data_IF_402048965042
#
_entry.id   IF_402048965042
#
_cell.length_a   1.000
_cell.length_b   1.000
_cell.length_c   1.000
_cell.angle_alpha   90.00
_cell.angle_beta   90.00
_cell.angle_gamma   90.00
#
_symmetry.space_group_name_H-M   'P 1'
#
loop_
_entity.id
_entity.type
_entity.pdbx_description
1 polymer ?
#
# COMPACT_ATOMS: atom_id res chain seq x y z
N UNK A 1 -15.31 20.20 -8.78
CA UNK A 1 -14.78 19.63 -7.61
C UNK A 1 -13.78 18.62 -7.96
N UNK A 2 -12.44 18.50 -7.68
CA UNK A 2 -11.33 17.56 -7.71
C UNK A 2 -11.64 16.15 -6.41
N UNK A 3 -11.94 14.96 -7.19
CA UNK A 3 -12.32 13.84 -6.34
C UNK A 3 -10.84 13.03 -6.51
N UNK A 4 -9.71 13.50 -6.84
CA UNK A 4 -8.35 12.44 -6.54
C UNK A 4 -8.50 11.50 -5.25
N UNK A 5 -8.34 10.54 -5.74
CA UNK A 5 -7.92 9.23 -4.50
C UNK A 5 -6.73 9.52 -3.96
N UNK A 6 -6.66 9.53 -2.50
CA UNK A 6 -5.43 9.03 -1.86
C UNK A 6 -4.62 7.64 -1.41
N UNK A 7 -3.63 7.34 -1.75
CA UNK A 7 -2.76 7.02 -2.13
C UNK A 7 -1.79 6.56 -0.51
N UNK A 8 -1.16 5.92 0.17
CA UNK A 8 -0.74 5.76 1.51
C UNK A 8 0.29 4.82 1.04
N UNK A 9 1.95 5.49 0.50
CA UNK A 9 2.64 4.69 0.78
C UNK A 9 3.50 4.28 1.87
N UNK A 10 3.77 2.77 1.97
CA UNK A 10 4.48 2.29 3.36
C UNK A 10 5.58 1.67 3.03
N UNK A 11 6.59 2.47 2.77
CA UNK A 11 8.28 1.72 2.54
C UNK A 11 9.33 2.33 3.14
N UNK A 12 10.48 1.44 3.78
CA UNK A 12 11.15 2.30 4.51
C UNK A 12 12.46 2.73 3.19
N UNK A 13 12.43 2.52 2.05
CA UNK A 13 13.38 3.06 1.20
C UNK A 13 12.92 4.55 1.02
N UNK A 14 13.82 5.87 0.61
CA UNK A 14 13.35 6.91 0.16
C UNK A 14 13.34 7.52 -1.65
N UNK A 15 14.36 6.44 -1.79
CA UNK A 15 14.40 6.02 -3.13
C UNK A 15 12.96 5.00 -3.88
N UNK A 16 12.26 3.98 -3.43
CA UNK A 16 11.18 3.43 -4.14
C UNK A 16 10.09 4.44 -3.24
N UNK A 17 10.08 5.19 -2.04
CA UNK A 17 8.53 6.03 -1.91
C UNK A 17 8.57 6.94 -2.95
N UNK A 18 9.77 7.86 -2.98
CA UNK A 18 9.77 9.00 -3.93
C UNK A 18 9.73 8.76 -5.40
N UNK A 19 9.80 6.82 -6.01
CA UNK A 19 9.85 7.26 -7.57
C UNK A 19 8.21 6.57 -7.59
N UNK A 20 7.57 5.60 -6.49
CA UNK A 20 6.13 5.23 -5.99
C UNK A 20 5.28 6.72 -6.07
N UNK A 21 5.78 7.76 -5.67
CA UNK A 21 5.06 9.15 -5.24
C UNK A 21 5.08 9.78 -6.90
N UNK A 22 6.13 9.75 -7.30
CA UNK A 22 6.40 10.32 -8.67
C UNK A 22 5.37 9.41 -9.87
N UNK A 23 5.03 8.27 -9.83
CA UNK A 23 4.59 7.19 -10.64
C UNK A 23 2.91 7.86 -10.28
N UNK A 24 2.26 7.91 -9.45
CA UNK A 24 0.90 7.68 -8.81
C UNK A 24 0.72 9.16 -8.80
N UNK A 25 1.23 10.22 -8.81
CA UNK A 25 1.05 11.92 -9.09
C UNK A 25 0.75 12.01 -10.46
N UNK A 26 1.79 11.68 -10.99
CA UNK A 26 1.40 11.26 -13.02
C UNK A 26 -0.16 10.45 -13.28
N UNK A 27 0.16 9.26 -12.32
CA UNK A 27 -1.73 9.09 -12.79
C UNK A 27 -2.85 9.94 -11.60
N UNK A 28 -2.57 11.32 -11.44
CA UNK A 28 -3.58 11.90 -11.09
C UNK A 28 -3.86 11.35 -9.65
N UNK A 29 -2.89 10.89 -8.92
CA UNK A 29 -3.80 10.53 -7.33
C UNK A 29 -2.91 11.41 -6.11
N UNK A 30 -3.72 11.66 -5.16
CA UNK A 30 -2.95 12.18 -4.18
C UNK A 30 -2.19 11.47 -3.45
N UNK A 31 -0.90 11.45 -2.61
CA UNK A 31 -0.42 10.54 -2.34
C UNK A 31 0.14 11.20 -1.18
N UNK A 32 0.20 9.96 -0.08
CA UNK A 32 0.89 10.27 1.06
C UNK A 32 2.14 9.31 1.84
N UNK A 33 3.08 9.44 2.43
CA UNK A 33 4.34 8.33 2.60
C UNK A 33 4.16 8.51 3.80
N UNK A 34 4.98 6.82 4.32
CA UNK A 34 5.34 6.38 5.40
C UNK A 34 6.84 5.96 5.52
N UNK A 35 7.53 6.01 6.52
CA UNK A 35 8.91 5.16 6.38
C UNK A 35 8.88 3.78 7.02
N UNK A 36 7.60 3.56 7.88
CA UNK A 36 7.04 2.03 8.76
C UNK A 36 6.14 1.69 8.96
N UNK A 37 5.52 0.57 9.08
CA UNK A 37 4.41 0.08 9.56
C UNK A 37 3.86 1.10 10.94
N UNK A 38 4.77 1.54 11.67
CA UNK A 38 4.23 2.26 12.66
C UNK A 38 4.12 4.05 12.13
N UNK A 39 5.01 4.26 11.32
CA UNK A 39 4.06 5.50 10.78
C UNK A 39 3.66 5.92 9.62
N UNK A 40 3.39 4.36 9.03
CA UNK A 40 1.67 3.88 8.28
C UNK A 40 0.47 4.18 9.07
N UNK A 41 0.57 3.63 10.61
CA UNK A 41 -0.23 3.69 11.37
C UNK A 41 -0.98 5.38 11.93
N UNK A 42 -0.24 5.82 11.79
CA UNK A 42 -0.27 7.42 12.50
C UNK A 42 -0.93 8.00 11.22
N UNK A 43 0.05 8.26 9.72
CA UNK A 43 -1.20 8.47 8.61
C UNK A 43 -2.13 7.95 8.49
N UNK A 44 -2.31 7.09 8.50
CA UNK A 44 -3.76 6.80 8.01
C UNK A 44 -4.66 6.57 8.96
N UNK A 45 -4.55 7.18 10.45
CA UNK A 45 -5.62 7.27 11.70
C UNK A 45 -5.51 8.98 11.39
N UNK A 46 -4.80 10.24 11.09
CA UNK A 46 -4.88 11.06 10.70
C UNK A 46 -5.25 11.85 9.36
N UNK A 47 -5.54 10.94 8.51
CA UNK A 47 -5.28 11.12 7.15
C UNK A 47 -6.69 10.54 6.42
N UNK A 48 -7.10 10.96 5.86
CA UNK A 48 -8.30 10.04 4.43
C UNK A 48 -7.83 9.09 3.98
N UNK A 49 -7.55 8.51 3.37
CA UNK A 49 -6.62 7.46 2.37
C UNK A 49 -7.59 6.39 1.88
N UNK A 50 -7.77 5.93 0.15
CA UNK A 50 -8.49 5.25 -0.13
C UNK A 50 -7.74 3.91 -0.19
N UNK A 51 -6.54 3.86 -0.17
CA UNK A 51 -5.83 2.62 -0.84
C UNK A 51 -4.45 2.87 -0.16
N UNK A 52 -4.30 1.94 0.50
CA UNK A 52 -2.43 1.22 1.14
C UNK A 52 -1.70 0.62 -0.12
N UNK A 53 -0.21 1.27 0.01
CA UNK A 53 0.50 0.36 -0.62
C UNK A 53 1.90 0.48 0.07
N UNK A 54 1.66 -0.74 0.65
CA UNK A 54 3.06 -1.26 1.34
C UNK A 54 3.55 -2.35 1.00
N UNK A 55 4.96 -1.87 1.04
CA UNK A 55 6.40 -3.18 1.27
C UNK A 55 6.17 -4.32 2.55
N UNK A 56 6.94 -5.21 2.60
CA UNK A 56 6.87 -6.04 3.37
C UNK A 56 8.01 -5.99 4.46
N UNK A 57 9.31 -5.87 3.74
CA UNK A 57 10.74 -5.72 4.76
C UNK A 57 10.76 -4.24 4.97
N UNK A 58 10.34 -4.07 6.27
CA UNK A 58 10.59 -2.74 6.77
C UNK A 58 11.12 -2.73 8.55
N UNK A 59 11.39 -1.95 8.95
CA UNK A 59 12.17 -1.25 10.37
C UNK A 59 11.14 -1.45 11.39
N UNK A 60 11.54 -1.99 12.75
CA UNK A 60 9.88 -1.31 13.13
C UNK A 60 9.11 -1.97 13.48
N UNK A 61 7.85 -2.35 12.02
CA UNK A 61 6.99 -3.24 12.11
C UNK A 61 7.28 -3.37 10.70
N UNK A 62 6.75 -5.10 10.37
CA UNK A 62 7.27 -5.33 9.00
C UNK A 62 5.25 -5.30 8.79
N UNK A 63 5.30 -5.05 7.01
CA UNK A 63 4.13 -5.03 6.32
C UNK A 63 3.26 -6.14 6.62
N UNK A 64 3.62 -7.19 7.15
CA UNK A 64 2.32 -8.04 7.39
C UNK A 64 1.50 -7.88 8.52
N UNK A 65 2.67 -7.35 9.86
CA UNK A 65 1.94 -6.44 11.16
C UNK A 65 1.42 -5.71 10.81
N UNK A 66 1.66 -4.80 10.13
CA UNK A 66 0.78 -3.45 10.01
C UNK A 66 -0.20 -3.84 9.16
N UNK A 67 -0.54 -4.53 8.24
CA UNK A 67 -2.06 -4.83 7.71
C UNK A 67 -2.35 -5.53 8.30
N UNK A 68 -2.30 -6.56 9.59
CA UNK A 68 -3.11 -6.94 10.71
C UNK A 68 -3.27 -5.93 11.51
N UNK A 69 -2.60 -5.25 11.85
CA UNK A 69 -3.07 -3.64 12.72
C UNK A 69 -4.23 -3.35 11.83
N UNK A 70 -4.08 -2.71 10.94
CA UNK A 70 -5.00 -2.00 10.19
C UNK A 70 -6.51 -2.87 10.08
N UNK A 71 -6.70 -4.07 9.89
CA UNK A 71 -7.59 -4.91 9.84
C UNK A 71 -8.14 -5.15 11.14
N UNK A 72 -7.35 -5.57 12.10
CA UNK A 72 -8.22 -5.39 13.43
C UNK A 72 -9.26 -4.35 13.88
N UNK A 73 -8.68 -2.82 13.49
CA UNK A 73 -10.14 -1.96 13.40
C UNK A 73 -10.68 -2.03 12.41
N UNK A 74 -12.66 -1.96 12.43
CA UNK A 74 -13.17 -2.49 11.92
C UNK A 74 -13.55 -1.11 10.99
N UNK A 75 -13.04 0.17 11.14
CA UNK A 75 -13.53 1.44 10.26
C UNK A 75 -12.12 1.04 9.02
N UNK A 76 -11.86 0.03 9.29
CA UNK A 76 -10.69 -0.19 7.87
C UNK A 76 -11.53 -1.23 7.05
N UNK A 77 -12.15 -2.46 7.65
CA UNK A 77 -12.23 -3.15 6.75
C UNK A 77 -12.27 -3.47 5.52
N UNK A 78 -12.86 -3.20 5.30
CA UNK A 78 -13.04 -2.56 3.54
C UNK A 78 -11.64 -1.71 2.62
N UNK A 79 -11.20 -1.19 3.43
CA UNK A 79 -9.91 -0.72 3.01
C UNK A 79 -8.73 -1.36 1.90
N UNK A 80 -9.15 -1.21 0.75
CA UNK A 80 -8.09 -1.60 -0.62
C UNK A 80 -6.24 -1.93 0.00
N UNK A 81 -6.02 -2.59 0.54
CA UNK A 81 -4.31 -3.03 0.66
C UNK A 81 -3.70 -3.48 -0.19
N UNK A 82 -2.69 -2.91 -0.96
CA UNK A 82 -1.10 -3.44 -1.92
C UNK A 82 -0.53 -3.54 -1.48
N UNK A 83 0.20 -4.62 -1.15
CA UNK A 83 1.55 -5.23 -1.42
C UNK A 83 2.47 -4.56 -2.40
N UNK A 84 3.86 -4.32 -1.95
CA UNK A 84 4.35 -4.34 -3.78
C UNK A 84 5.90 -4.54 -2.48
N UNK A 85 5.94 -5.61 -3.15
CA UNK A 85 7.77 -6.75 -2.67
C UNK A 85 8.90 -7.31 -3.61
N UNK A 86 9.92 -7.32 -2.96
CA UNK A 86 10.63 -8.01 -4.05
C UNK A 86 10.53 -9.41 -3.42
N UNK A 87 9.73 -9.62 -2.35
CA UNK A 87 9.47 -11.05 -2.51
C UNK A 87 8.61 -12.07 -3.18
N UNK A 88 8.57 -12.94 -4.00
CA UNK A 88 8.00 -13.71 -5.08
C UNK A 88 7.62 -14.75 -4.92
N UNK A 89 7.78 -15.79 -3.52
CA UNK A 89 7.60 -17.18 -3.51
C UNK A 89 5.72 -17.23 -3.01
N UNK A 90 5.29 -18.48 -3.39
CA UNK A 90 3.90 -18.67 -2.88
C UNK A 90 4.10 -18.52 -1.38
N UNK A 91 5.05 -18.69 -0.44
CA UNK A 91 4.54 -18.44 0.97
C UNK A 91 4.41 -17.28 1.46
N UNK A 92 5.30 -16.26 0.56
CA UNK A 92 5.40 -14.98 1.33
C UNK A 92 3.94 -14.15 0.59
N UNK A 93 3.36 -14.28 -0.48
CA UNK A 93 1.65 -14.49 -1.07
C UNK A 93 0.86 -14.25 -0.40
N UNK A 94 0.53 -15.84 0.21
CA UNK A 94 -0.45 -16.33 0.76
C UNK A 94 -0.49 -15.56 2.35
N UNK A 95 0.79 -15.88 3.08
CA UNK A 95 1.05 -14.59 4.25
C UNK A 95 0.02 -13.17 4.14
N UNK A 96 0.69 -12.56 2.96
CA UNK A 96 -0.26 -11.51 2.66
C UNK A 96 -1.23 -11.26 2.17
N UNK A 97 -1.80 -12.37 1.90
CA UNK A 97 -3.74 -12.60 1.68
C UNK A 97 -4.26 -13.00 2.91
N UNK A 98 -3.23 -13.80 3.80
CA UNK A 98 -4.14 -14.20 5.60
C UNK A 98 -3.77 -12.57 5.66
N UNK A 99 -3.22 -12.28 6.11
CA UNK A 99 -2.23 -11.02 6.47
C UNK A 99 -3.83 -9.45 6.69
N UNK A 100 -4.53 -9.85 5.23
CA UNK A 100 -5.24 -9.14 4.52
C UNK A 100 -5.54 -8.10 3.24
N UNK A 101 -4.26 -8.53 3.07
CA UNK A 101 -4.11 -8.05 1.75
C UNK A 101 -4.86 -8.14 0.88
N UNK A 102 -5.38 -7.17 -0.37
CA UNK A 102 -6.31 -7.22 -1.46
C UNK A 102 -5.11 -7.94 -2.84
N UNK A 103 -4.20 -7.44 -2.37
CA UNK A 103 -3.52 -7.62 -4.05
C UNK A 103 -2.16 -8.16 -3.75
N UNK A 104 -1.27 -8.61 -4.43
CA UNK A 104 0.12 -8.40 -4.32
C UNK A 104 0.95 -8.31 -5.47
N UNK A 105 2.16 -7.33 -5.23
CA UNK A 105 2.84 -6.91 -6.85
C UNK A 105 4.06 -7.57 -6.16
N UNK A 106 4.81 -7.88 -6.98
CA UNK A 106 6.40 -8.20 -7.23
C UNK A 106 7.23 -7.32 -7.95
N UNK A 107 7.96 -7.05 -7.13
CA UNK A 107 8.69 -5.95 -7.68
C UNK A 107 10.24 -6.73 -8.21
N UNK A 108 10.66 -6.06 -9.30
CA UNK A 108 10.40 -4.74 -10.05
C UNK A 108 8.80 -4.77 -10.94
N UNK A 109 8.00 -3.87 -10.72
CA UNK A 109 6.78 -3.91 -11.90
C UNK A 109 6.77 -2.35 -12.91
N UNK A 110 5.98 -2.84 -13.64
CA UNK A 110 5.76 -1.43 -14.43
C UNK A 110 5.31 -0.37 -13.92
N UNK A 111 5.88 1.13 -14.13
CA UNK A 111 4.56 2.26 -13.58
C UNK A 111 3.27 1.81 -14.24
N UNK A 112 2.92 1.40 -15.26
CA UNK A 112 1.30 0.99 -15.98
C UNK A 112 0.51 0.21 -15.25
N UNK A 113 1.69 -1.05 -14.69
CA UNK A 113 0.84 -2.56 -14.31
C UNK A 113 0.49 -1.57 -13.26
N UNK A 114 1.40 -1.28 -12.42
CA UNK A 114 1.31 -0.69 -11.20
C UNK A 114 -0.10 0.41 -10.48
N UNK A 115 -0.33 1.29 -11.76
CA UNK A 115 -1.18 2.05 -12.28
C UNK A 115 -2.72 1.12 -12.49
N UNK A 116 -2.27 0.61 -13.09
CA UNK A 116 -3.64 -0.40 -13.54
C UNK A 116 -3.92 -1.02 -12.61
N UNK A 117 -3.12 -1.89 -11.69
CA UNK A 117 -3.51 -2.95 -10.74
C UNK A 117 -4.57 -2.13 -9.51
N UNK A 118 -4.04 -0.63 -9.08
CA UNK A 118 -4.36 0.41 -8.09
C UNK A 118 -5.92 0.60 -8.79
N UNK A 119 -5.95 1.21 -10.28
CA UNK A 119 -7.25 1.60 -10.52
C UNK A 119 -8.25 0.48 -10.28
N UNK A 120 -7.95 -0.91 -10.75
CA UNK A 120 -8.92 -2.16 -10.59
C UNK A 120 -9.56 -2.73 -9.16
N UNK A 121 -8.60 -2.19 -8.40
CA UNK A 121 -8.72 -2.58 -7.25
C UNK A 121 -9.76 -1.48 -6.53
N UNK A 122 -9.39 -0.26 -6.96
CA UNK A 122 -10.38 0.67 -6.35
C UNK A 122 -11.93 0.72 -6.84
N UNK A 123 -11.84 0.50 -8.12
CA UNK A 123 -13.07 0.07 -8.85
C UNK A 123 -14.02 -1.03 -7.80
N UNK A 124 -13.29 -2.12 -7.32
CA UNK A 124 -13.79 -3.36 -7.48
C UNK A 124 -14.40 -2.84 -5.97
N UNK A 125 -14.25 -1.89 -5.27
CA UNK A 125 -14.35 -1.77 -3.52
C UNK A 125 -15.13 -0.30 -3.76
#
# INVERSE_FOLDING_TARGET
MNTKKTILIVDDSEFVRSYHSYILEEADFQVITAVDGSDGLEKLYTNSCDLVLSDINMSNMDGYEFIRRIRADKKYSALPIIIVSTESEAKDKMKGFEAGANLYIVKPSSPEMMVENIRMVLIAN
#
